data_IF_250799446783
#
_entry.id   IF_250799446783
#
_cell.length_a   1.000
_cell.length_b   1.000
_cell.length_c   1.000
_cell.angle_alpha   90.00
_cell.angle_beta   90.00
_cell.angle_gamma   90.00
#
_symmetry.space_group_name_H-M   'P 1'
#
loop_
_entity.id
_entity.type
_entity.pdbx_description
1 polymer ?
#
# COMPACT_ATOMS: atom_id res chain seq x y z
N UNK A 1 39.96 -24.07 -33.15
CA UNK A 1 39.57 -23.71 -31.62
C UNK A 1 39.34 -22.26 -31.41
N UNK A 2 39.32 -21.16 -32.48
CA UNK A 2 39.05 -19.93 -32.31
C UNK A 2 37.12 -19.58 -32.27
N UNK A 3 36.30 -20.68 -33.12
CA UNK A 3 35.03 -20.40 -33.07
C UNK A 3 34.28 -21.30 -31.54
N UNK A 4 34.91 -21.75 -30.79
CA UNK A 4 34.14 -22.10 -29.71
C UNK A 4 34.91 -20.85 -28.46
N UNK A 5 35.90 -20.22 -28.76
CA UNK A 5 36.60 -19.22 -27.52
C UNK A 5 35.46 -18.28 -27.99
N UNK A 6 34.79 -17.61 -29.17
CA UNK A 6 33.76 -16.18 -29.63
C UNK A 6 32.88 -16.85 -28.93
N UNK A 7 32.22 -17.59 -28.92
CA UNK A 7 30.62 -18.25 -28.49
C UNK A 7 30.97 -18.23 -26.95
N UNK A 8 31.72 -18.57 -26.23
CA UNK A 8 31.78 -18.54 -24.62
C UNK A 8 31.92 -16.73 -24.38
N UNK A 9 32.56 -15.95 -25.19
CA UNK A 9 32.73 -14.69 -24.85
C UNK A 9 31.24 -13.70 -25.06
N UNK A 10 30.52 -14.52 -25.87
CA UNK A 10 28.81 -13.88 -25.98
C UNK A 10 27.99 -14.23 -25.37
N UNK A 11 28.07 -14.89 -24.97
CA UNK A 11 27.60 -16.33 -24.09
C UNK A 11 27.74 -15.48 -22.13
N UNK A 12 28.66 -15.12 -22.34
CA UNK A 12 29.33 -14.21 -20.98
C UNK A 12 28.87 -12.72 -20.65
N UNK A 13 28.66 -12.08 -21.71
CA UNK A 13 28.35 -11.05 -21.90
C UNK A 13 26.90 -10.93 -22.21
N UNK A 14 26.22 -11.89 -22.30
CA UNK A 14 24.56 -11.80 -22.25
C UNK A 14 24.25 -12.13 -21.19
N UNK A 15 24.89 -13.01 -19.96
CA UNK A 15 25.08 -13.28 -18.81
C UNK A 15 25.37 -12.00 -18.30
N UNK A 16 26.32 -11.41 -18.42
CA UNK A 16 26.57 -9.83 -17.73
C UNK A 16 25.10 -8.59 -18.04
N UNK A 17 25.05 -8.66 -19.24
CA UNK A 17 23.70 -7.70 -19.34
C UNK A 17 22.81 -7.97 -18.36
N UNK A 18 22.03 -9.15 -18.37
CA UNK A 18 21.57 -9.47 -17.45
C UNK A 18 21.21 -9.43 -16.22
N UNK A 19 22.60 -9.49 -15.25
CA UNK A 19 23.40 -8.80 -13.97
C UNK A 19 23.06 -7.49 -13.57
N UNK A 20 23.11 -6.74 -15.02
CA UNK A 20 22.74 -4.92 -14.98
C UNK A 20 21.74 -4.75 -15.05
N UNK A 21 20.64 -5.30 -14.79
CA UNK A 21 19.17 -4.83 -14.81
C UNK A 21 19.45 -4.16 -13.21
N UNK A 22 19.59 -3.36 -13.29
CA UNK A 22 19.22 -2.82 -11.63
C UNK A 22 17.63 -2.25 -11.72
N UNK A 23 17.15 -3.04 -10.59
CA UNK A 23 16.00 -2.87 -10.55
C UNK A 23 15.32 -1.25 -10.34
N UNK A 24 14.59 -1.19 -11.93
CA UNK A 24 14.68 0.44 -12.37
C UNK A 24 13.54 0.88 -10.58
N UNK A 25 13.51 1.79 -10.20
CA UNK A 25 12.98 2.59 -9.19
C UNK A 25 11.68 2.96 -10.14
N UNK A 26 10.14 2.63 -9.51
CA UNK A 26 9.16 2.55 -9.87
C UNK A 26 8.32 3.83 -9.52
N UNK A 27 8.58 4.97 -9.71
CA UNK A 27 7.24 6.11 -9.53
C UNK A 27 5.94 5.28 -9.36
N UNK A 28 5.13 5.99 -8.41
CA UNK A 28 3.62 5.50 -8.53
C UNK A 28 3.47 6.89 -7.56
N UNK A 29 1.57 7.16 -7.89
CA UNK A 29 1.24 8.82 -7.17
C UNK A 29 -0.47 7.82 -6.30
N UNK A 30 -0.30 8.26 -5.26
CA UNK A 30 -1.96 8.00 -4.52
C UNK A 30 -2.91 8.76 -5.40
N UNK A 31 -3.80 7.74 -5.33
CA UNK A 31 -5.09 7.47 -6.16
C UNK A 31 -6.14 7.96 -5.29
N UNK A 32 -6.47 9.32 -5.13
CA UNK A 32 -7.31 9.80 -4.51
C UNK A 32 -8.87 9.55 -5.23
N UNK A 33 -9.37 9.63 -6.15
CA UNK A 33 -10.09 9.42 -7.07
C UNK A 33 -10.44 8.06 -7.61
N UNK A 34 -11.43 7.51 -6.96
CA UNK A 34 -11.66 6.20 -7.61
C UNK A 34 -13.18 6.09 -8.03
N UNK A 35 -13.41 7.08 -9.00
CA UNK A 35 -14.97 6.96 -9.67
C UNK A 35 -14.37 6.02 -10.48
N UNK A 36 -14.18 6.11 -11.63
CA UNK A 36 -14.01 5.24 -12.71
C UNK A 36 -12.44 4.63 -12.35
N UNK A 37 -12.40 3.59 -12.16
CA UNK A 37 -11.08 2.85 -11.96
C UNK A 37 -10.30 2.81 -12.73
N UNK A 38 -11.44 2.35 -14.23
CA UNK A 38 -10.87 1.90 -15.61
C UNK A 38 -9.73 3.00 -16.43
N UNK A 39 -10.90 4.34 -16.08
CA UNK A 39 -10.18 5.46 -17.06
C UNK A 39 -8.96 6.15 -16.20
N UNK A 40 -9.32 6.38 -14.50
CA UNK A 40 -8.05 6.49 -13.94
C UNK A 40 -6.66 5.80 -14.12
N UNK A 41 -6.75 4.46 -14.15
CA UNK A 41 -5.51 3.82 -14.38
C UNK A 41 -5.14 4.00 -16.06
N UNK A 42 -6.02 4.26 -16.99
CA UNK A 42 -5.67 4.73 -18.06
C UNK A 42 -4.81 5.68 -18.21
N UNK A 43 -5.21 6.81 -17.67
CA UNK A 43 -4.59 8.24 -17.41
C UNK A 43 -3.25 8.14 -16.75
N UNK A 44 -2.49 7.08 -15.67
CA UNK A 44 -1.64 6.94 -15.28
C UNK A 44 -0.90 6.19 -16.09
N UNK A 45 -1.21 5.40 -16.74
CA UNK A 45 -0.32 4.85 -17.97
C UNK A 45 0.22 5.74 -19.20
N UNK A 46 -1.11 6.27 -19.55
CA UNK A 46 -0.66 7.27 -20.56
C UNK A 46 0.09 8.47 -20.33
N UNK A 47 0.14 8.51 -18.57
CA UNK A 47 1.76 9.42 -17.90
C UNK A 47 2.33 9.20 -17.68
N UNK A 48 2.89 7.96 -17.73
CA UNK A 48 3.94 6.94 -18.03
C UNK A 48 4.47 6.09 -16.43
N UNK A 49 3.56 6.83 -15.35
CA UNK A 49 3.34 5.68 -14.41
C UNK A 49 3.16 4.22 -14.22
N UNK A 50 3.88 3.36 -13.89
CA UNK A 50 3.85 1.71 -13.13
C UNK A 50 3.07 1.36 -12.52
N UNK A 51 2.72 2.00 -11.07
CA UNK A 51 2.35 1.83 -10.04
C UNK A 51 1.83 2.98 -9.57
N UNK A 52 0.59 2.77 -8.51
CA UNK A 52 -0.37 3.44 -7.41
C UNK A 52 -0.43 3.15 -6.09
N UNK A 53 -0.56 3.75 -5.48
CA UNK A 53 -1.72 3.65 -4.19
C UNK A 53 -2.87 4.37 -3.91
N UNK A 54 -3.89 3.52 -3.68
CA UNK A 54 -5.55 3.81 -3.78
C UNK A 54 -5.67 3.74 -2.64
N UNK A 55 -6.38 5.60 -2.31
CA UNK A 55 -7.00 5.87 -0.88
C UNK A 55 -8.02 5.55 -1.08
N UNK A 56 -8.22 5.08 0.49
CA UNK A 56 -9.35 4.25 0.77
C UNK A 56 -10.74 5.10 1.32
N UNK A 57 -12.01 4.95 0.07
CA UNK A 57 -13.06 5.64 0.38
C UNK A 57 -14.53 4.87 1.17
N UNK A 58 -14.93 5.46 2.12
CA UNK A 58 -15.67 4.66 2.68
C UNK A 58 -16.81 4.32 2.05
N UNK A 59 -17.33 2.92 2.05
CA UNK A 59 -18.59 2.50 1.33
C UNK A 59 -17.84 1.61 -0.15
N UNK A 60 -16.59 2.09 -0.85
CA UNK A 60 -16.80 1.63 -1.81
C UNK A 60 -15.94 0.06 -2.10
N UNK A 61 -15.03 0.55 -0.86
CA UNK A 61 -13.89 -1.17 -0.78
C UNK A 61 -14.91 -2.06 -0.74
N UNK A 62 -15.61 -2.96 -1.74
CA UNK A 62 -16.54 -4.01 -2.08
C UNK A 62 -15.56 -4.67 -2.79
N UNK A 63 -16.60 -6.62 -2.95
CA UNK A 63 -15.94 -7.63 -3.64
C UNK A 63 -15.80 -6.99 -5.45
N UNK A 64 -16.79 -6.22 -5.88
CA UNK A 64 -17.03 -5.67 -7.18
C UNK A 64 -16.15 -4.65 -7.10
N UNK A 65 -15.78 -4.21 -6.55
CA UNK A 65 -14.71 -2.96 -7.19
C UNK A 65 -13.34 -3.53 -6.82
N UNK A 66 -12.91 -4.69 -5.94
CA UNK A 66 -11.46 -5.32 -6.09
C UNK A 66 -11.69 -6.20 -7.45
N UNK A 67 -12.05 -6.68 -7.86
CA UNK A 67 -12.63 -7.04 -9.64
C UNK A 67 -12.69 -5.96 -10.61
N UNK A 68 -12.99 -5.24 -10.12
CA UNK A 68 -12.33 -3.32 -11.50
C UNK A 68 -11.15 -3.18 -11.59
N UNK A 69 -10.76 -2.77 -9.98
CA UNK A 69 -9.24 -2.80 -9.73
C UNK A 69 -8.35 -3.93 -10.29
N UNK A 70 -8.44 -5.12 -10.52
CA UNK A 70 -7.66 -6.18 -10.27
C UNK A 70 -7.62 -6.03 -11.94
N UNK A 71 -9.01 -5.93 -12.74
CA UNK A 71 -9.18 -5.74 -14.25
C UNK A 71 -8.49 -4.73 -14.64
N UNK A 72 -8.41 -3.53 -14.24
CA UNK A 72 -7.74 -2.36 -14.73
C UNK A 72 -6.31 -2.38 -14.20
N UNK A 73 -6.38 -2.75 -13.20
CA UNK A 73 -4.55 -2.79 -12.95
C UNK A 73 -3.61 -3.85 -14.34
N UNK A 74 -4.43 -5.09 -14.40
CA UNK A 74 -4.36 -6.34 -15.64
C UNK A 74 -3.84 -5.22 -17.27
N UNK A 75 -5.17 -4.36 -17.42
CA UNK A 75 -5.87 -3.97 -18.55
C UNK A 75 -4.19 -2.82 -18.98
N UNK A 76 -4.20 -1.83 -17.71
CA UNK A 76 -3.43 -0.99 -18.15
C UNK A 76 -1.85 -0.80 -17.79
N UNK A 77 -1.39 -2.24 -16.95
CA UNK A 77 0.12 -2.43 -16.79
C UNK A 77 0.24 -1.56 -15.67
N UNK A 78 -0.94 -1.08 -14.64
CA UNK A 78 -0.42 -0.29 -13.55
C UNK A 78 -0.36 -1.17 -12.20
N UNK A 79 0.55 -1.31 -11.84
CA UNK A 79 0.60 -1.77 -10.28
C UNK A 79 0.34 -1.30 -9.08
N UNK A 80 -1.09 -2.24 -8.42
CA UNK A 80 -1.46 -0.99 -6.91
C UNK A 80 -0.70 -2.22 -6.05
N UNK A 81 0.33 -0.71 -5.32
CA UNK A 81 1.06 -1.55 -4.73
C UNK A 81 0.75 -1.87 -2.92
N UNK A 82 0.23 -0.72 -2.38
CA UNK A 82 -1.20 -0.81 -1.17
C UNK A 82 -2.13 0.21 -1.46
N UNK A 83 -2.74 -0.12 -0.26
CA UNK A 83 -4.07 0.94 0.35
C UNK A 83 -3.98 1.89 1.46
N UNK A 84 -3.91 3.50 1.13
CA UNK A 84 -3.58 4.30 1.88
C UNK A 84 -4.82 4.43 2.37
N UNK A 85 -4.60 4.97 4.26
CA UNK A 85 -6.19 5.45 4.73
C UNK A 85 -5.57 5.66 6.09
N UNK A 86 -6.42 6.68 6.72
CA UNK A 86 -6.02 6.70 7.75
C UNK A 86 -7.68 7.34 8.85
N UNK A 87 -8.24 6.10 9.00
CA UNK A 87 -9.63 5.82 10.15
C UNK A 87 -9.34 6.96 11.36
N UNK A 88 -10.89 7.70 11.09
CA UNK A 88 -11.31 8.52 12.23
C UNK A 88 -12.32 9.45 11.45
N UNK A 89 -13.32 9.80 12.18
CA UNK A 89 -14.70 10.99 12.30
C UNK A 89 -14.08 11.94 11.54
N UNK A 90 -12.83 12.30 12.84
CA UNK A 90 -12.01 13.75 12.86
C UNK A 90 -10.68 13.34 13.41
N UNK A 91 -9.96 13.94 12.27
CA UNK A 91 -8.13 13.58 12.28
C UNK A 91 -7.87 15.05 12.46
N UNK A 92 -7.14 15.38 13.27
CA UNK A 92 -6.59 16.84 13.48
C UNK A 92 -5.03 16.71 12.74
N UNK A 93 -4.67 17.46 12.08
CA UNK A 93 -2.88 17.19 11.75
C UNK A 93 -2.31 18.27 12.47
N UNK A 94 -1.87 18.20 13.58
CA UNK A 94 -0.80 19.00 14.27
C UNK A 94 -0.63 18.20 15.56
N UNK A 95 0.78 19.26 15.85
CA UNK A 95 1.29 18.48 17.18
C UNK A 95 0.54 18.83 18.47
N UNK A 96 -0.44 19.02 18.43
CA UNK A 96 -0.96 19.74 19.23
C UNK A 96 -2.42 18.88 19.74
N UNK A 97 -2.87 18.44 19.04
CA UNK A 97 -4.32 17.99 18.70
C UNK A 97 -3.91 16.50 17.98
N UNK A 98 -3.33 16.26 17.64
CA UNK A 98 -2.94 15.20 16.29
C UNK A 98 -2.77 13.61 17.75
N UNK A 99 -2.23 13.92 18.72
CA UNK A 99 -1.80 12.75 19.44
C UNK A 99 -3.46 12.42 20.17
N UNK A 100 -4.42 13.08 19.87
CA UNK A 100 -5.45 12.65 21.11
C UNK A 100 -6.27 12.32 19.56
N UNK A 101 -6.20 12.42 18.36
CA UNK A 101 -7.29 12.15 17.07
C UNK A 101 -7.03 11.32 16.02
N UNK A 102 -5.43 11.17 15.77
CA UNK A 102 -5.14 10.44 14.88
C UNK A 102 -4.45 8.92 14.99
N UNK A 103 -4.90 7.89 14.42
CA UNK A 103 -3.90 6.08 14.66
C UNK A 103 -5.07 6.06 15.70
N UNK A 104 -4.20 4.66 16.38
CA UNK A 104 -4.96 3.64 16.89
C UNK A 104 -4.19 4.19 18.76
N UNK A 105 -3.02 5.14 18.79
CA UNK A 105 -2.48 4.99 20.56
C UNK A 105 -3.64 5.88 20.99
N UNK A 106 -4.66 6.64 20.78
CA UNK A 106 -5.84 6.69 21.46
C UNK A 106 -7.01 5.72 21.37
N UNK A 107 -7.77 5.83 22.82
CA UNK A 107 -8.75 5.29 23.06
C UNK A 107 -10.24 5.31 22.50
N UNK A 108 -9.94 6.64 22.23
CA UNK A 108 -11.38 7.28 21.72
C UNK A 108 -11.34 6.93 20.11
N UNK A 109 -12.94 6.69 19.86
CA UNK A 109 -13.06 5.63 18.41
C UNK A 109 -11.79 4.54 17.80
N UNK A 110 -11.36 3.88 18.86
CA UNK A 110 -10.55 3.04 18.32
C UNK A 110 -10.94 1.88 17.99
N UNK A 111 -11.80 1.09 18.57
CA UNK A 111 -13.14 0.00 18.18
C UNK A 111 -13.89 0.89 16.80
N UNK A 112 -14.17 1.76 16.30
CA UNK A 112 -14.43 1.49 14.89
C UNK A 112 -13.39 1.98 14.03
N UNK A 113 -12.69 2.18 14.65
CA UNK A 113 -11.24 2.76 13.75
C UNK A 113 -10.41 1.14 12.98
N UNK A 114 -10.35 0.18 14.24
CA UNK A 114 -9.90 -0.88 13.65
C UNK A 114 -10.87 -2.12 12.35
N UNK A 115 -12.28 -1.82 12.58
CA UNK A 115 -13.06 -1.69 11.47
C UNK A 115 -13.06 -1.88 10.36
N UNK A 116 -12.68 -0.03 10.45
CA UNK A 116 -12.28 0.71 9.21
C UNK A 116 -10.70 -0.31 8.68
N UNK A 117 -9.97 -0.70 8.96
CA UNK A 117 -8.68 -0.95 9.11
C UNK A 117 -8.88 -2.91 8.82
N UNK A 118 -9.84 -3.18 9.19
CA UNK A 118 -10.50 -4.63 8.53
C UNK A 118 -10.91 -4.27 7.76
N UNK A 119 -11.68 -3.34 7.08
CA UNK A 119 -12.29 -3.02 5.77
C UNK A 119 -11.15 -2.91 4.65
N UNK A 120 -9.99 -2.49 4.86
CA UNK A 120 -9.06 -2.14 3.97
C UNK A 120 -8.44 -3.49 4.01
N UNK A 121 -7.84 -4.50 4.81
CA UNK A 121 -6.78 -5.48 4.79
C UNK A 121 -7.60 -6.68 4.00
N UNK A 122 -8.98 -6.70 4.36
CA UNK A 122 -10.28 -7.38 3.58
C UNK A 122 -10.15 -7.19 2.01
N UNK A 123 -10.20 -5.39 1.57
CA UNK A 123 -9.82 -5.53 0.19
C UNK A 123 -8.81 -5.55 -0.03
N UNK A 124 -7.48 -5.55 0.13
CA UNK A 124 -6.34 -6.08 -0.04
C UNK A 124 -6.30 -7.41 -0.38
N UNK A 125 -7.15 -8.42 0.41
CA UNK A 125 -7.22 -9.48 -0.19
C UNK A 125 -7.48 -9.84 -1.35
N UNK A 126 -9.36 -9.33 -1.10
CA UNK A 126 -9.85 -9.33 -2.24
C UNK A 126 -9.28 -8.84 -3.92
N UNK A 127 -8.38 -8.19 -3.63
CA UNK A 127 -7.79 -6.89 -5.13
C UNK A 127 -6.92 -7.36 -5.05
N UNK A 128 -6.13 -8.47 -4.00
CA UNK A 128 -4.12 -9.42 -4.64
C UNK A 128 -3.53 -7.67 -4.29
N UNK A 129 -3.74 -7.05 -3.80
CA UNK A 129 -3.12 -5.60 -2.91
C UNK A 129 -2.11 -6.16 -1.79
N UNK A 130 -0.60 -6.10 -2.13
CA UNK A 130 0.61 -6.83 -1.04
C UNK A 130 -0.01 -6.58 0.10
N UNK A 131 -0.28 -4.73 0.40
CA UNK A 131 -0.05 -4.30 1.69
C UNK A 131 -0.55 -3.05 1.80
N UNK A 132 -0.95 -3.04 2.76
CA UNK A 132 -1.83 -1.66 3.54
C UNK A 132 -1.07 -0.92 4.12
N UNK A 133 -0.80 0.49 4.24
CA UNK A 133 -0.24 1.65 5.12
C UNK A 133 -1.28 2.63 5.98
N UNK A 134 -1.14 3.19 6.92
CA UNK A 134 -1.60 3.82 7.52
C UNK A 134 -0.75 4.99 8.33
N UNK A 135 -1.16 5.92 8.99
CA UNK A 135 -0.72 7.11 10.61
C UNK A 135 -1.31 6.14 11.36
N UNK A 136 -0.59 5.25 12.48
CA UNK A 136 -0.48 4.56 13.50
C UNK A 136 -1.40 5.57 14.82
N UNK A 137 -0.80 6.84 14.72
CA UNK A 137 -0.80 7.42 16.08
C UNK A 137 0.61 8.68 16.17
N UNK A 138 0.44 8.99 17.35
CA UNK A 138 2.15 9.26 18.04
C UNK A 138 2.33 8.32 19.10
N UNK A 139 2.83 7.37 18.59
CA UNK A 139 3.76 6.27 19.24
C UNK A 139 4.61 6.93 20.96
N UNK A 140 4.01 6.18 21.82
CA UNK A 140 4.91 6.65 22.97
C UNK A 140 5.93 6.43 22.66
N UNK A 141 7.24 7.38 23.46
CA UNK A 141 8.69 6.90 23.22
C UNK A 141 9.08 5.66 24.37
N UNK A 142 8.72 5.61 25.68
CA UNK A 142 8.87 5.03 26.42
C UNK A 142 8.02 3.75 26.27
N UNK A 143 8.74 2.40 26.07
CA UNK A 143 8.24 0.90 25.98
C UNK A 143 7.90 0.67 26.75
N UNK A 144 8.26 1.06 28.44
CA UNK A 144 7.37 0.45 29.40
C UNK A 144 6.02 1.23 29.77
N UNK A 145 6.04 2.06 29.38
CA UNK A 145 4.46 2.64 29.80
C UNK A 145 3.33 1.82 29.20
N UNK A 146 2.40 1.80 29.72
CA UNK A 146 1.09 1.18 29.63
C UNK A 146 0.62 1.86 28.13
N UNK A 147 0.29 3.06 28.07
CA UNK A 147 0.20 3.10 26.22
C UNK A 147 0.56 2.71 25.63
N UNK A 148 1.61 2.22 25.26
CA UNK A 148 2.98 1.50 24.32
C UNK A 148 2.62 0.58 24.54
N UNK A 149 2.16 -0.39 25.53
CA UNK A 149 2.26 -2.05 25.86
C UNK A 149 0.65 -2.18 25.27
N UNK A 150 -0.57 -1.58 25.43
CA UNK A 150 -1.69 -0.91 24.92
C UNK A 150 -1.59 -1.28 23.48
N UNK A 151 -1.06 -0.35 22.49
CA UNK A 151 -1.23 -0.37 20.98
C UNK A 151 -0.14 -1.32 20.84
N UNK A 152 0.90 -1.61 20.96
CA UNK A 152 1.35 -3.12 20.68
C UNK A 152 0.78 -4.41 20.07
N UNK A 153 -0.10 -4.35 21.53
CA UNK A 153 -1.37 -5.34 21.29
C UNK A 153 -1.74 -5.02 20.27
N UNK A 154 -3.00 -4.06 20.29
CA UNK A 154 -3.58 -3.34 19.55
C UNK A 154 -3.13 -3.78 17.46
N UNK A 155 -1.87 -3.37 17.44
CA UNK A 155 -1.09 -3.71 16.35
C UNK A 155 -1.04 -5.15 16.06
N UNK A 156 -0.58 -6.00 17.33
CA UNK A 156 -0.43 -7.39 16.87
C UNK A 156 -1.65 -8.48 17.10
N UNK A 157 -2.48 -7.30 16.81
CA UNK A 157 -4.22 -8.09 16.81
C UNK A 157 -4.52 -7.76 15.33
N UNK A 158 -3.74 -6.44 14.37
CA UNK A 158 -4.41 -6.54 13.42
C UNK A 158 -3.24 -7.49 12.10
N UNK A 159 -2.06 -7.19 13.16
CA UNK A 159 -1.05 -8.20 12.01
C UNK A 159 -1.58 -9.57 11.72
N UNK A 160 -2.15 -10.13 12.99
CA UNK A 160 -2.52 -11.49 13.24
C UNK A 160 -3.90 -11.42 12.05
N UNK A 161 -4.81 -10.60 12.34
CA UNK A 161 -5.99 -10.82 11.35
C UNK A 161 -5.42 -10.31 9.90
N UNK A 162 -4.22 -10.43 9.12
CA UNK A 162 -4.53 -9.78 8.08
C UNK A 162 -3.21 -11.21 7.58
#
# INVERSE_FOLDING_TARGET
MKTKFSLLIFALLFVCSEMMAQDKITIGVIQYDLGDVDKSFKELHDQGFGSCELNYQKNKFTKDFAEKVKAASKKHNIKVTTVVGVPGSHCVWNFRQGPATIGLVPKEERAEKIKVYHEMIDFCAMAEIPAMHSHFGFIPEDPSSEQYKDFIKVMQDLANYA
#
